data_IF_205806675521
#
_entry.id   IF_205806675521
#
_cell.length_a   1.000
_cell.length_b   1.000
_cell.length_c   1.000
_cell.angle_alpha   90.00
_cell.angle_beta   90.00
_cell.angle_gamma   90.00
#
_symmetry.space_group_name_H-M   'P 1'
#
loop_
_entity.id
_entity.type
_entity.pdbx_description
1 polymer ?
#
# COMPACT_ATOMS: atom_id res chain seq x y z
N UNK A 1 77.36 48.70 -15.61
CA UNK A 1 77.65 48.67 -14.50
C UNK A 1 76.08 47.64 -14.24
N UNK A 2 76.14 46.74 -13.10
CA UNK A 2 77.78 46.19 -12.55
C UNK A 2 77.34 44.47 -12.56
N UNK A 3 78.32 43.62 -12.14
CA UNK A 3 78.22 42.49 -12.44
C UNK A 3 77.84 41.99 -10.68
N UNK A 4 77.24 40.46 -10.61
CA UNK A 4 77.72 39.32 -10.14
C UNK A 4 77.84 39.71 -8.47
N UNK A 5 77.53 38.59 -7.46
CA UNK A 5 78.13 37.81 -6.91
C UNK A 5 76.83 36.63 -5.61
N UNK A 6 77.38 35.34 -5.71
CA UNK A 6 76.73 34.26 -5.04
C UNK A 6 77.53 34.69 -3.49
N UNK A 7 77.43 34.02 -2.59
CA UNK A 7 78.21 33.68 -1.65
C UNK A 7 77.19 32.73 -0.42
N UNK A 8 77.96 31.60 -0.30
CA UNK A 8 77.27 30.51 0.62
C UNK A 8 77.77 30.61 2.26
N UNK A 9 76.78 29.95 3.07
CA UNK A 9 77.29 29.89 4.35
C UNK A 9 76.66 29.41 5.73
N UNK A 10 76.88 28.85 6.76
CA UNK A 10 76.35 27.33 7.27
C UNK A 10 75.14 27.59 8.34
N UNK A 11 75.73 26.24 9.25
CA UNK A 11 74.74 25.51 9.54
C UNK A 11 74.68 25.09 10.87
N UNK A 12 72.88 24.28 10.84
CA UNK A 12 73.04 23.88 12.05
C UNK A 12 72.04 24.00 13.25
N UNK A 13 70.60 22.92 13.61
CA UNK A 13 70.41 23.18 14.86
C UNK A 13 69.50 21.83 14.87
N UNK A 14 70.36 20.66 15.25
CA UNK A 14 68.91 19.19 15.50
C UNK A 14 67.82 20.13 16.83
N UNK A 15 66.91 19.54 16.79
CA UNK A 15 66.24 19.33 17.97
C UNK A 15 65.60 17.79 17.91
N UNK A 16 66.05 17.39 19.02
CA UNK A 16 65.41 15.49 19.41
C UNK A 16 63.63 15.59 19.14
N UNK A 17 63.79 14.51 18.95
CA UNK A 17 62.09 13.76 19.29
C UNK A 17 61.31 14.45 20.58
N UNK A 18 60.09 14.19 19.91
CA UNK A 18 59.33 13.28 21.03
C UNK A 18 57.91 13.17 20.36
N UNK A 19 57.91 11.64 20.43
CA UNK A 19 56.91 10.48 19.98
C UNK A 19 55.74 11.06 20.89
N UNK A 20 54.78 11.48 20.26
CA UNK A 20 53.24 11.91 21.03
C UNK A 20 52.35 10.64 20.63
N UNK A 21 52.32 9.78 21.77
CA UNK A 21 51.29 8.80 21.77
C UNK A 21 50.07 8.97 21.11
N UNK A 22 49.07 7.75 20.22
CA UNK A 22 47.91 7.50 19.58
C UNK A 22 47.44 7.54 20.89
N UNK A 23 46.67 8.43 21.41
CA UNK A 23 45.41 8.52 22.00
C UNK A 23 44.18 8.01 21.03
N UNK A 24 43.66 6.93 21.27
CA UNK A 24 42.43 6.56 20.93
C UNK A 24 41.12 7.50 21.59
N UNK A 25 41.03 8.17 21.09
CA UNK A 25 39.65 8.57 21.67
C UNK A 25 38.35 7.93 20.81
N UNK A 26 38.68 7.05 21.77
CA UNK A 26 36.83 6.06 21.72
C UNK A 26 35.82 7.67 21.83
N UNK A 27 35.02 7.80 20.75
CA UNK A 27 34.21 8.83 21.01
C UNK A 27 32.41 8.02 21.64
N UNK A 28 32.03 8.21 22.61
CA UNK A 28 30.91 7.43 22.81
C UNK A 28 29.88 6.70 22.26
N UNK A 29 29.68 5.55 21.78
CA UNK A 29 28.38 5.19 21.57
C UNK A 29 27.21 5.59 22.76
N UNK A 30 27.20 6.32 22.12
CA UNK A 30 25.47 6.54 22.83
C UNK A 30 24.55 4.92 23.12
N UNK A 31 24.63 4.63 24.45
CA UNK A 31 23.86 3.20 24.80
C UNK A 31 22.38 3.14 24.26
N UNK A 32 22.33 2.37 22.60
CA UNK A 32 20.75 2.59 22.49
C UNK A 32 20.39 1.71 23.84
N UNK A 33 19.07 2.77 24.52
CA UNK A 33 18.27 2.54 25.56
C UNK A 33 17.32 1.15 25.20
N UNK A 34 17.55 -0.22 25.43
CA UNK A 34 16.57 -1.40 24.79
C UNK A 34 15.15 -0.72 25.35
N UNK A 35 14.94 -0.60 24.21
CA UNK A 35 13.16 -0.51 24.40
C UNK A 35 12.01 -1.51 25.25
N UNK A 36 11.54 -1.26 26.10
CA UNK A 36 11.59 -2.14 26.57
C UNK A 36 10.68 -3.32 26.01
N UNK A 37 10.55 -4.91 26.74
CA UNK A 37 10.44 -6.28 26.14
C UNK A 37 8.86 -6.01 25.65
N UNK A 38 8.46 -5.80 24.62
CA UNK A 38 7.30 -6.42 24.04
C UNK A 38 6.69 -7.20 25.35
N UNK A 39 5.54 -7.30 26.35
CA UNK A 39 4.71 -7.94 26.79
C UNK A 39 4.66 -9.86 25.85
N UNK A 40 5.55 -10.63 26.74
CA UNK A 40 5.85 -12.08 25.90
C UNK A 40 3.88 -12.38 25.95
N UNK A 41 3.44 -12.78 24.33
CA UNK A 41 2.33 -13.41 24.66
C UNK A 41 2.52 -14.72 24.80
N UNK A 42 2.35 -15.08 26.34
CA UNK A 42 2.11 -16.10 26.96
C UNK A 42 0.91 -16.48 26.72
N UNK A 43 0.26 -16.74 25.35
CA UNK A 43 -0.86 -17.77 24.91
C UNK A 43 -0.22 -19.23 24.19
N UNK A 44 -0.79 -20.12 24.38
CA UNK A 44 -0.36 -21.35 24.24
C UNK A 44 -0.02 -21.64 22.41
N UNK A 45 1.44 -21.57 22.17
CA UNK A 45 2.02 -21.65 20.96
C UNK A 45 1.19 -22.73 20.09
N UNK A 46 0.14 -23.67 20.28
CA UNK A 46 -0.77 -25.05 19.46
C UNK A 46 -1.38 -24.48 18.71
N UNK A 47 -1.71 -23.27 18.42
CA UNK A 47 -2.52 -22.36 17.34
C UNK A 47 -1.88 -21.82 16.17
N UNK A 48 -0.34 -21.76 16.09
CA UNK A 48 0.00 -20.86 15.01
C UNK A 48 -0.75 -20.83 13.62
N UNK A 49 -1.33 -22.46 13.14
CA UNK A 49 -1.20 -22.66 12.24
C UNK A 49 -2.97 -22.61 11.91
N UNK A 50 -4.07 -21.71 11.38
CA UNK A 50 -5.05 -21.53 11.10
C UNK A 50 -5.54 -22.10 9.23
N UNK A 51 -5.48 -23.31 9.70
CA UNK A 51 -6.26 -23.10 8.31
C UNK A 51 -7.45 -22.98 7.60
N UNK A 52 -7.45 -22.29 6.89
CA UNK A 52 -8.76 -20.91 6.24
C UNK A 52 -9.55 -22.29 5.38
N UNK A 53 -10.46 -22.63 5.92
CA UNK A 53 -11.11 -23.39 4.77
C UNK A 53 -11.23 -22.84 3.45
N UNK A 54 -11.24 -23.96 2.40
CA UNK A 54 -11.21 -23.40 1.35
C UNK A 54 -13.23 -23.64 1.24
N UNK A 55 -13.36 -22.34 0.96
CA UNK A 55 -15.10 -21.89 0.75
C UNK A 55 -15.00 -22.70 -0.69
N UNK A 56 -15.68 -24.05 -0.60
CA UNK A 56 -16.14 -24.64 -1.59
C UNK A 56 -17.63 -24.42 -2.19
N UNK A 57 -17.26 -24.04 -3.48
CA UNK A 57 -18.51 -23.26 -4.28
C UNK A 57 -20.15 -24.69 -3.69
N UNK A 58 -20.62 -24.38 -2.93
CA UNK A 58 -21.95 -25.30 -2.79
C UNK A 58 -21.71 -26.08 -1.67
N UNK A 59 -21.25 -25.75 -0.45
CA UNK A 59 -21.13 -26.87 0.57
C UNK A 59 -22.33 -26.42 1.58
N UNK A 60 -23.11 -27.40 1.98
CA UNK A 60 -24.55 -26.64 2.74
C UNK A 60 -24.17 -26.38 3.64
N UNK A 61 -24.30 -25.27 4.44
CA UNK A 61 -23.79 -24.36 5.44
C UNK A 61 -25.31 -24.90 6.15
N UNK A 62 -24.76 -25.88 7.61
CA UNK A 62 -26.12 -26.17 8.49
C UNK A 62 -26.87 -25.18 9.31
N UNK A 63 -28.10 -25.13 9.28
CA UNK A 63 -28.93 -24.54 9.65
C UNK A 63 -28.97 -23.41 9.88
N UNK A 64 -28.68 -22.65 8.57
CA UNK A 64 -29.00 -21.10 8.22
C UNK A 64 -28.38 -19.85 9.21
N UNK A 65 -27.22 -20.09 9.66
CA UNK A 65 -26.84 -18.61 9.66
C UNK A 65 -26.26 -17.49 8.53
N UNK A 66 -27.30 -16.65 8.78
CA UNK A 66 -27.05 -15.75 8.04
C UNK A 66 -25.36 -15.01 7.25
N UNK A 67 -25.27 -14.61 6.55
CA UNK A 67 -23.48 -14.67 6.24
C UNK A 67 -23.28 -13.09 6.15
N UNK A 68 -22.59 -12.30 6.22
CA UNK A 68 -21.90 -11.09 5.56
C UNK A 68 -21.29 -11.26 5.04
N UNK A 69 -20.95 -11.02 3.96
CA UNK A 69 -19.91 -10.60 2.65
C UNK A 69 -19.22 -9.58 2.61
N UNK A 70 -18.28 -9.24 3.26
CA UNK A 70 -17.18 -7.90 3.06
C UNK A 70 -16.86 -8.56 1.45
N UNK A 71 -16.93 -7.78 0.48
CA UNK A 71 -16.61 -7.94 -0.75
C UNK A 71 -15.58 -6.98 -1.10
N UNK A 72 -14.47 -7.33 -1.70
CA UNK A 72 -13.76 -6.39 -2.98
C UNK A 72 -14.15 -6.44 -4.01
N UNK A 73 -15.02 -5.06 -4.50
CA UNK A 73 -15.36 -4.76 -5.46
C UNK A 73 -14.53 -4.57 -6.88
N UNK A 74 -13.42 -4.90 -6.23
CA UNK A 74 -12.14 -4.23 -7.52
C UNK A 74 -12.04 -3.09 -7.94
N UNK A 75 -10.79 -2.38 -8.49
CA UNK A 75 -10.51 -0.97 -8.91
C UNK A 75 -11.56 -0.18 -9.33
N UNK A 76 -12.58 -0.49 -10.47
CA UNK A 76 -13.33 0.42 -10.65
C UNK A 76 -14.09 -0.22 -11.87
N UNK A 77 -13.99 -1.32 -12.76
CA UNK A 77 -14.35 -2.17 -14.22
C UNK A 77 -15.12 -2.89 -13.33
N UNK A 78 -16.19 -3.35 -13.52
CA UNK A 78 -17.02 -4.63 -13.16
C UNK A 78 -16.95 -5.57 -13.42
N UNK A 79 -16.36 -5.68 -14.27
CA UNK A 79 -15.26 -7.18 -14.83
C UNK A 79 -14.04 -8.16 -13.75
N UNK A 80 -13.19 -6.75 -13.35
CA UNK A 80 -12.66 -7.15 -12.34
C UNK A 80 -12.96 -7.25 -10.75
N UNK A 81 -14.29 -7.60 -10.35
CA UNK A 81 -14.79 -8.02 -9.28
C UNK A 81 -14.14 -9.90 -9.36
N UNK A 82 -14.22 -10.30 -8.70
CA UNK A 82 -13.38 -11.90 -8.52
C UNK A 82 -15.35 -12.44 -8.59
N UNK A 83 -14.66 -13.74 -9.51
CA UNK A 83 -15.96 -14.53 -9.71
C UNK A 83 -16.72 -15.50 -8.52
N UNK A 84 -16.02 -14.86 -7.43
CA UNK A 84 -16.67 -15.11 -6.14
C UNK A 84 -17.59 -14.27 -5.64
N UNK A 85 -17.08 -13.05 -5.63
CA UNK A 85 -17.44 -11.61 -5.44
C UNK A 85 -19.11 -10.96 -6.31
N UNK A 86 -19.10 -11.92 -7.55
CA UNK A 86 -19.58 -11.96 -8.49
C UNK A 86 -21.14 -12.79 -8.15
N UNK A 87 -20.59 -14.03 -7.79
CA UNK A 87 -21.57 -14.99 -7.46
C UNK A 87 -22.54 -14.40 -6.21
N UNK A 88 -21.54 -14.35 -5.10
CA UNK A 88 -22.32 -13.61 -4.05
C UNK A 88 -23.15 -12.27 -4.10
N UNK A 89 -22.56 -11.35 -5.11
CA UNK A 89 -23.49 -10.39 -5.23
C UNK A 89 -25.04 -10.58 -6.34
N UNK A 90 -24.81 -11.60 -7.03
CA UNK A 90 -25.84 -11.97 -7.74
C UNK A 90 -27.12 -12.72 -6.70
N UNK A 91 -26.52 -13.04 -5.46
CA UNK A 91 -27.38 -13.89 -4.93
C UNK A 91 -28.25 -12.81 -3.11
N UNK A 92 -27.35 -12.11 -2.71
CA UNK A 92 -27.68 -11.72 -1.41
C UNK A 92 -29.11 -10.45 -1.96
N UNK A 93 -29.77 -10.75 -1.07
CA UNK A 93 -31.09 -10.06 -0.97
C UNK A 93 -30.97 -8.63 -1.16
N UNK A 94 -29.66 -8.06 -0.34
CA UNK A 94 -29.54 -7.02 0.46
C UNK A 94 -27.71 -6.44 0.13
N UNK A 95 -27.78 -5.50 -0.06
CA UNK A 95 -26.67 -5.10 -1.11
C UNK A 95 -26.68 -3.92 -0.63
N UNK A 96 -25.09 -3.72 0.29
CA UNK A 96 -24.81 -2.08 0.84
C UNK A 96 -23.05 -2.09 0.28
N UNK A 97 -23.45 -0.88 -0.25
CA UNK A 97 -21.85 -0.16 -0.94
C UNK A 97 -21.44 1.37 -0.33
N UNK A 98 -19.93 0.99 -0.20
CA UNK A 98 -19.58 2.72 -0.30
C UNK A 98 -19.46 3.77 -1.05
N UNK A 99 -20.42 4.68 -1.35
CA UNK A 99 -20.37 5.90 -1.67
C UNK A 99 -20.07 5.90 -3.08
N UNK A 100 -19.41 6.98 -3.26
CA UNK A 100 -19.16 7.53 -5.20
C UNK A 100 -18.26 6.85 -5.46
N UNK A 101 -17.57 5.75 -5.03
CA UNK A 101 -16.31 4.89 -5.90
C UNK A 101 -17.16 3.15 -6.37
N UNK A 102 -18.45 3.49 -6.82
CA UNK A 102 -19.02 2.07 -7.16
C UNK A 102 -19.83 2.27 -8.41
N UNK A 103 -19.10 1.21 -9.30
CA UNK A 103 -19.74 1.64 -10.86
C UNK A 103 -21.33 1.01 -11.01
N UNK A 104 -21.82 1.58 -11.66
CA UNK A 104 -23.50 1.16 -11.94
C UNK A 104 -23.26 -0.06 -12.28
N UNK A 105 -22.54 -0.47 -13.40
CA UNK A 105 -22.51 -1.77 -14.19
C UNK A 105 -22.50 -3.03 -13.01
N UNK A 106 -21.57 -2.85 -11.78
CA UNK A 106 -21.41 -3.68 -10.86
C UNK A 106 -22.50 -3.72 -10.30
N UNK A 107 -23.50 -2.54 -10.18
CA UNK A 107 -24.29 -2.24 -8.88
C UNK A 107 -25.48 -3.37 -9.51
N UNK A 108 -25.79 -3.55 -10.93
CA UNK A 108 -26.88 -4.07 -11.95
C UNK A 108 -26.63 -5.43 -11.96
N UNK A 109 -25.52 -5.58 -11.25
CA UNK A 109 -25.40 -7.54 -11.30
C UNK A 109 -25.94 -8.10 -10.18
N UNK A 110 -26.70 -7.30 -9.20
CA UNK A 110 -27.94 -7.52 -8.20
C UNK A 110 -28.99 -7.86 -8.77
N UNK A 111 -30.00 -9.02 -8.37
CA UNK A 111 -30.96 -9.24 -8.68
C UNK A 111 -31.77 -8.14 -8.77
N UNK A 112 -33.14 -7.87 -9.34
CA UNK A 112 -33.80 -7.13 -9.58
C UNK A 112 -34.56 -6.45 -8.11
N UNK A 113 -34.80 -7.92 -7.48
CA UNK A 113 -35.41 -7.36 -5.95
C UNK A 113 -34.31 -7.13 -4.66
N UNK A 114 -32.90 -7.16 -5.49
CA UNK A 114 -32.02 -6.68 -4.15
C UNK A 114 -32.20 -5.65 -3.81
N UNK A 115 -32.21 -5.38 -1.96
CA UNK A 115 -32.27 -3.94 -2.05
C UNK A 115 -30.51 -3.72 -1.60
N UNK A 116 -30.78 -2.75 -2.26
CA UNK A 116 -29.36 -1.96 -2.45
C UNK A 116 -29.45 -0.33 -1.84
N UNK A 117 -28.23 -0.36 -0.63
CA UNK A 117 -28.32 0.40 0.27
C UNK A 117 -27.03 1.15 -0.09
N UNK A 118 -26.70 2.94 -0.34
CA UNK A 118 -25.16 3.92 -0.57
C UNK A 118 -25.11 3.65 0.90
N UNK A 119 -24.38 3.40 1.30
CA UNK A 119 -23.71 3.66 2.76
C UNK A 119 -22.87 5.16 2.43
N UNK A 120 -22.57 5.82 1.87
CA UNK A 120 -21.80 6.84 2.14
C UNK A 120 -22.38 8.26 2.97
N UNK A 121 -23.62 8.30 2.78
CA UNK A 121 -24.20 8.95 3.48
C UNK A 121 -24.74 8.56 5.27
N UNK A 122 -24.09 7.21 5.65
CA UNK A 122 -24.44 6.67 6.97
C UNK A 122 -23.04 6.52 7.83
N UNK A 123 -24.19 6.82 9.17
CA UNK A 123 -23.11 6.36 10.32
C UNK A 123 -22.40 5.06 10.62
N UNK A 124 -21.45 4.65 11.26
CA UNK A 124 -21.17 3.47 11.24
C UNK A 124 -22.40 2.47 12.28
N UNK A 125 -23.22 3.54 12.92
CA UNK A 125 -24.24 2.73 13.66
C UNK A 125 -25.28 2.54 12.50
N UNK A 126 -25.83 3.15 11.93
CA UNK A 126 -26.97 2.80 11.29
C UNK A 126 -25.80 2.08 9.35
N UNK A 127 -24.82 1.40 9.67
CA UNK A 127 -24.22 0.70 8.63
C UNK A 127 -24.70 -0.94 8.87
N UNK A 128 -24.33 -0.81 10.45
CA UNK A 128 -24.48 -2.24 11.44
C UNK A 128 -26.08 -2.34 11.92
N UNK A 129 -26.93 -1.57 11.87
CA UNK A 129 -28.44 -1.82 11.82
C UNK A 129 -28.68 -2.19 10.46
N UNK A 130 -28.17 -1.86 9.35
CA UNK A 130 -29.08 -2.23 8.64
C UNK A 130 -28.72 -3.80 8.09
N UNK A 131 -27.27 -3.91 8.98
CA UNK A 131 -26.40 -5.42 8.34
C UNK A 131 -27.32 -6.78 9.45
N UNK A 132 -27.69 -6.04 11.07
CA UNK A 132 -28.26 -6.87 12.09
C UNK A 132 -30.03 -6.79 11.86
N UNK A 133 -30.11 -5.96 11.04
CA UNK A 133 -31.96 -5.85 10.50
C UNK A 133 -31.69 -7.34 9.45
N UNK A 134 -31.27 -6.94 8.41
CA UNK A 134 -30.72 -7.97 7.40
C UNK A 134 -31.11 -9.41 8.14
N UNK A 135 -29.84 -9.71 8.82
CA UNK A 135 -29.65 -10.72 9.72
C UNK A 135 -30.63 -11.37 10.39
N UNK A 136 -31.41 -10.93 11.25
CA UNK A 136 -32.55 -10.71 11.74
C UNK A 136 -34.26 -11.25 11.25
N UNK A 137 -33.77 -10.56 9.62
CA UNK A 137 -34.55 -11.54 8.03
C UNK A 137 -33.95 -12.64 7.76
N UNK A 138 -33.36 -13.39 7.87
CA UNK A 138 -32.55 -14.74 7.56
C UNK A 138 -31.72 -13.88 6.09
N UNK A 139 -31.35 -12.84 5.88
CA UNK A 139 -31.04 -12.01 4.40
C UNK A 139 -29.60 -12.43 4.52
N UNK A 140 -28.71 -12.69 3.43
CA UNK A 140 -27.23 -12.56 3.18
C UNK A 140 -27.39 -11.25 2.94
N UNK A 141 -25.85 -10.93 3.36
CA UNK A 141 -25.82 -9.41 2.88
C UNK A 141 -24.33 -9.12 1.91
N UNK A 142 -24.24 -8.53 0.63
CA UNK A 142 -23.24 -8.30 0.22
C UNK A 142 -22.90 -6.87 0.61
N UNK A 143 -21.31 -6.57 1.70
CA UNK A 143 -20.82 -5.88 1.85
C UNK A 143 -19.89 -5.22 0.59
N UNK A 144 -19.98 -4.18 -0.34
CA UNK A 144 -19.16 -4.22 -1.07
C UNK A 144 -17.67 -3.05 -1.19
N UNK A 145 -16.61 -2.84 -1.09
CA UNK A 145 -15.67 -2.25 -0.72
C UNK A 145 -15.32 -2.11 -2.14
N UNK A 146 -14.75 -0.91 -2.30
CA UNK A 146 -13.95 -0.54 -3.66
C UNK A 146 -12.16 -1.16 -3.14
N UNK A 147 -11.70 -1.47 -4.61
CA UNK A 147 -10.51 -2.44 -4.34
C UNK A 147 -10.48 -3.89 -3.85
N UNK A 148 -9.86 -3.80 -2.48
CA UNK A 148 -9.51 -5.14 -1.97
C UNK A 148 -10.04 -4.44 -0.44
N UNK A 149 -10.99 -5.43 0.64
CA UNK A 149 -11.27 -5.15 1.97
C UNK A 149 -9.58 -5.12 3.01
N UNK A 150 -8.21 -5.34 2.89
CA UNK A 150 -7.20 -5.81 3.43
C UNK A 150 -6.83 -4.21 3.73
N UNK A 151 -6.94 -3.48 2.78
CA UNK A 151 -6.31 -2.46 2.62
C UNK A 151 -7.44 -0.62 2.89
N UNK A 152 -7.62 0.03 3.58
CA UNK A 152 -8.19 1.42 3.94
C UNK A 152 -9.54 1.62 4.05
N UNK A 153 -9.69 -0.05 3.77
CA UNK A 153 -11.63 -0.33 3.94
C UNK A 153 -12.11 0.39 5.02
N UNK A 154 -11.87 0.30 5.91
CA UNK A 154 -12.81 0.54 7.46
C UNK A 154 -13.53 -1.05 7.64
N UNK A 155 -12.64 -1.93 7.26
CA UNK A 155 -13.06 -3.61 7.78
C UNK A 155 -13.51 -3.89 8.82
N UNK A 156 -12.08 -3.18 9.50
CA UNK A 156 -11.43 -3.55 10.79
C UNK A 156 -12.55 -3.12 12.20
N UNK A 157 -13.26 -1.86 12.07
CA UNK A 157 -14.35 -1.67 13.21
C UNK A 157 -15.56 -2.14 12.78
N UNK A 158 -16.11 -2.23 11.67
CA UNK A 158 -17.19 -3.34 11.08
C UNK A 158 -17.35 -4.62 11.79
N UNK A 159 -16.23 -5.17 11.21
CA UNK A 159 -15.85 -6.67 12.14
C UNK A 159 -15.93 -6.50 13.62
N UNK A 160 -15.32 -5.82 14.27
CA UNK A 160 -15.35 -5.65 15.73
C UNK A 160 -16.90 -5.80 16.23
N UNK A 161 -17.97 -4.86 15.48
CA UNK A 161 -19.21 -4.51 16.34
C UNK A 161 -19.66 -5.77 15.30
N UNK A 162 -20.06 -5.99 14.73
CA UNK A 162 -20.69 -7.62 14.17
C UNK A 162 -20.47 -9.17 14.78
N UNK A 163 -19.14 -9.31 15.44
CA UNK A 163 -18.60 -10.45 16.46
C UNK A 163 -19.14 -9.62 17.71
N UNK A 164 -19.46 -8.53 18.03
CA UNK A 164 -19.38 -8.38 18.95
C UNK A 164 -21.28 -8.94 19.95
N UNK A 165 -22.18 -8.70 18.37
CA UNK A 165 -23.60 -8.56 18.20
C UNK A 165 -23.90 -10.44 17.75
N UNK A 166 -22.70 -11.20 16.99
CA UNK A 166 -22.95 -12.66 16.72
C UNK A 166 -23.26 -12.64 15.55
N UNK A 167 -23.14 -11.78 14.72
CA UNK A 167 -23.55 -11.65 13.33
C UNK A 167 -22.32 -12.53 12.47
N UNK A 168 -22.02 -13.54 11.73
CA UNK A 168 -21.32 -13.93 11.22
C UNK A 168 -21.01 -12.98 9.70
N UNK A 169 -19.47 -13.34 9.48
CA UNK A 169 -19.24 -12.55 8.24
C UNK A 169 -17.59 -13.51 7.63
N UNK A 170 -18.16 -12.88 6.41
CA UNK A 170 -17.00 -13.60 5.83
C UNK A 170 -16.03 -12.26 4.80
N UNK A 171 -14.58 -12.25 4.74
CA UNK A 171 -14.05 -11.29 3.64
C UNK A 171 -13.46 -12.34 2.20
N UNK A 172 -14.21 -11.79 1.15
CA UNK A 172 -13.23 -12.15 -0.58
C UNK A 172 -12.85 -10.65 -0.99
N UNK A 173 -11.81 -11.80 -1.16
CA UNK A 173 -10.47 -10.48 -1.50
C UNK A 173 -11.06 -9.97 -2.81
N UNK A 174 -10.25 -8.62 -3.26
CA UNK A 174 -10.76 -7.97 -5.03
C UNK A 174 -9.15 -7.50 -5.03
N UNK A 175 -9.44 -6.78 -6.41
CA UNK A 175 -8.47 -6.78 -7.22
C UNK A 175 -7.79 -5.36 -6.75
N UNK A 176 -7.06 -4.58 -5.65
CA UNK A 176 -6.36 -3.71 -5.08
C UNK A 176 -6.28 -2.35 -6.11
N UNK A 177 -6.31 -1.75 -5.76
CA UNK A 177 -6.32 -0.39 -6.41
C UNK A 177 -4.72 0.04 -7.22
N UNK A 178 -3.55 -0.12 -6.66
CA UNK A 178 -2.50 0.04 -6.58
C UNK A 178 -2.10 -1.48 -7.84
N UNK A 179 -2.51 -2.55 -7.62
CA UNK A 179 -2.14 -3.54 -8.61
C UNK A 179 -3.00 -3.34 -10.23
N UNK A 180 -4.20 -2.62 -10.08
CA UNK A 180 -4.58 -2.47 -11.48
C UNK A 180 -4.15 -1.06 -12.22
N UNK A 181 -3.47 0.08 -11.36
CA UNK A 181 -3.14 1.00 -11.57
C UNK A 181 -1.55 0.66 -12.51
N UNK A 182 -0.81 -0.76 -11.28
CA UNK A 182 0.36 -0.98 -12.41
C UNK A 182 0.50 -1.75 -13.45
N UNK A 183 -1.16 -2.66 -13.97
CA UNK A 183 -1.18 -3.16 -15.14
C UNK A 183 -1.89 -2.37 -16.12
N UNK A 184 -2.31 -1.07 -15.88
CA UNK A 184 -2.48 -0.14 -16.41
C UNK A 184 -1.47 0.47 -17.07
N UNK A 185 -0.29 0.90 -16.63
CA UNK A 185 0.88 1.52 -16.51
C UNK A 185 1.53 -0.09 -17.84
N UNK A 186 1.47 -1.12 -17.83
CA UNK A 186 2.19 -2.06 -18.25
C UNK A 186 3.64 -2.49 -17.73
N UNK A 187 2.97 -2.57 -16.17
CA UNK A 187 4.73 -2.63 -15.17
C UNK A 187 4.52 -3.45 -14.33
N UNK A 188 5.66 -4.44 -14.17
CA UNK A 188 6.10 -4.87 -12.60
C UNK A 188 6.35 -4.03 -11.85
N UNK A 189 6.24 -3.74 -10.42
CA UNK A 189 6.50 -3.55 -9.43
C UNK A 189 7.70 -3.75 -8.84
N UNK A 190 8.57 -4.91 -9.29
CA UNK A 190 9.71 -5.66 -8.81
C UNK A 190 10.72 -5.53 -9.61
N UNK A 191 11.29 -5.33 -9.92
CA UNK A 191 12.29 -5.83 -11.08
C UNK A 191 13.77 -6.23 -10.80
N UNK A 192 14.33 -7.13 -11.15
CA UNK A 192 15.34 -7.34 -10.37
C UNK A 192 16.52 -6.60 -10.95
N UNK A 193 17.41 -6.39 -9.76
CA UNK A 193 18.13 -5.03 -9.81
C UNK A 193 17.84 -3.67 -9.79
N UNK A 194 16.36 -3.44 -9.77
CA UNK A 194 16.04 -2.18 -9.56
C UNK A 194 15.45 -1.75 -8.29
N UNK A 195 14.58 -2.85 -8.08
CA UNK A 195 13.37 -2.66 -6.30
C UNK A 195 12.89 -3.84 -6.46
N UNK A 196 13.15 -4.69 -5.53
CA UNK A 196 12.48 -6.05 -5.18
C UNK A 196 11.42 -5.72 -3.48
N UNK A 197 10.87 -4.15 -3.11
CA UNK A 197 10.47 -3.83 -2.47
C UNK A 197 9.29 -3.16 -2.59
N UNK A 198 7.86 -3.64 -2.21
CA UNK A 198 6.76 -2.28 -2.28
C UNK A 198 5.93 -1.91 -0.92
N UNK A 199 6.39 -0.57 -0.92
CA UNK A 199 5.47 -0.15 0.32
C UNK A 199 4.11 0.53 -0.11
N UNK A 200 3.61 0.12 0.39
CA UNK A 200 1.99 0.26 0.13
C UNK A 200 1.92 0.92 1.28
N UNK A 201 1.38 2.76 1.33
CA UNK A 201 0.99 3.54 1.88
C UNK A 201 0.17 4.62 2.03
N UNK A 202 0.06 5.61 2.73
CA UNK A 202 -0.77 7.04 2.81
C UNK A 202 0.39 7.99 3.28
N UNK A 203 -0.41 9.47 3.27
CA UNK A 203 -0.26 10.52 4.06
C UNK A 203 -1.35 11.19 4.81
N UNK A 204 -0.65 11.38 5.96
CA UNK A 204 -1.57 11.69 7.15
C UNK A 204 -2.58 12.50 6.44
N UNK A 205 -4.02 12.55 7.28
CA UNK A 205 -5.24 13.31 6.93
C UNK A 205 -5.20 13.91 8.21
N UNK A 206 -6.59 15.06 8.54
CA UNK A 206 -6.88 15.64 9.64
C UNK A 206 -7.33 14.17 10.26
N UNK A 207 -8.23 13.25 9.89
CA UNK A 207 -8.86 12.69 10.92
C UNK A 207 -7.74 11.05 11.06
N UNK A 208 -6.94 10.74 11.03
CA UNK A 208 -5.46 9.86 10.67
C UNK A 208 -4.22 10.36 10.75
N UNK A 209 -3.75 10.74 12.14
CA UNK A 209 -2.06 10.22 11.60
C UNK A 209 -1.52 9.18 11.80
N UNK A 210 -0.05 9.32 11.18
CA UNK A 210 0.72 8.27 10.88
C UNK A 210 1.37 7.68 11.82
N UNK A 211 1.65 6.44 12.14
CA UNK A 211 2.28 6.14 13.07
C UNK A 211 3.69 6.38 12.97
N UNK A 212 4.52 6.03 14.31
CA UNK A 212 6.22 6.69 14.20
C UNK A 212 6.84 5.94 13.62
N UNK A 213 7.16 6.24 12.43
CA UNK A 213 8.13 5.60 11.90
C UNK A 213 7.63 4.93 10.16
N UNK A 214 6.00 5.49 9.85
CA UNK A 214 5.81 5.55 8.79
C UNK A 214 5.53 7.10 7.93
N UNK A 215 5.93 7.78 8.41
CA UNK A 215 6.40 9.46 7.75
C UNK A 215 6.91 8.86 6.42
N UNK A 216 6.60 9.86 5.23
CA UNK A 216 7.30 9.72 3.80
C UNK A 216 8.46 9.53 4.27
N UNK A 217 8.49 10.70 4.41
CA UNK A 217 10.59 10.98 4.49
C UNK A 217 11.17 9.62 5.36
N UNK A 218 10.46 9.21 5.90
CA UNK A 218 11.14 7.80 6.30
C UNK A 218 11.23 6.52 5.55
N UNK A 219 9.92 6.33 4.72
CA UNK A 219 9.76 5.41 3.90
C UNK A 219 10.87 5.73 2.40
N UNK A 220 10.85 6.86 2.22
CA UNK A 220 11.96 7.03 1.01
C UNK A 220 13.16 6.56 0.57
N UNK A 221 12.98 6.58 -0.40
CA UNK A 221 14.16 5.15 -0.95
C UNK A 221 14.24 4.03 -0.63
N UNK A 222 13.30 2.73 0.25
CA UNK A 222 12.94 2.16 0.13
C UNK A 222 12.47 0.97 -1.10
N UNK A 223 12.74 1.36 -1.89
CA UNK A 223 12.19 0.41 -3.14
C UNK A 223 11.08 1.53 -3.68
N UNK A 224 10.08 0.64 -4.27
CA UNK A 224 8.90 1.33 -4.94
C UNK A 224 7.67 1.46 -3.73
N UNK A 225 7.28 3.07 -3.63
CA UNK A 225 5.97 3.37 -3.27
C UNK A 225 5.20 3.24 -3.95
N UNK A 226 3.97 2.89 -3.61
CA UNK A 226 2.36 3.37 -4.16
C UNK A 226 1.64 3.56 -2.89
N UNK A 227 1.46 5.28 -3.20
CA UNK A 227 0.67 6.08 -2.29
C UNK A 227 -0.59 6.31 -2.20
N UNK A 228 -1.89 5.75 -1.97
CA UNK A 228 -2.85 6.11 -1.93
C UNK A 228 -3.62 7.01 -1.04
N UNK A 229 -5.05 7.68 -1.38
CA UNK A 229 -5.23 8.95 -0.44
C UNK A 229 -4.62 10.00 -0.16
N UNK A 230 -3.46 10.33 -1.56
CA UNK A 230 -2.67 11.26 -1.01
C UNK A 230 -2.53 12.26 -2.44
N UNK A 231 -3.67 12.12 -3.79
CA UNK A 231 -3.53 12.98 -4.93
C UNK A 231 -3.78 14.29 -4.39
N UNK A 232 -4.88 14.66 -3.61
CA UNK A 232 -5.29 16.72 -3.15
C UNK A 232 -3.83 16.69 -2.47
N UNK A 233 -2.94 15.91 -2.14
CA UNK A 233 -1.39 16.29 -0.93
C UNK A 233 0.17 16.18 -1.92
N UNK A 234 -0.40 16.09 -3.40
CA UNK A 234 0.66 15.78 -4.11
C UNK A 234 1.94 16.76 -4.20
N UNK A 235 1.70 17.91 -3.77
CA UNK A 235 2.78 18.90 -2.82
C UNK A 235 3.68 18.31 -1.41
N UNK A 236 2.80 18.58 -1.05
CA UNK A 236 3.08 17.80 0.67
C UNK A 236 4.24 16.60 0.58
N UNK A 237 3.44 15.65 -0.28
CA UNK A 237 4.09 13.73 -1.30
C UNK A 237 5.30 14.88 -1.28
N UNK A 238 5.90 15.69 -2.53
CA UNK A 238 6.62 15.81 -2.92
C UNK A 238 7.60 16.64 -2.43
N UNK A 239 7.46 17.67 -1.14
CA UNK A 239 8.14 18.03 -0.46
C UNK A 239 8.65 17.30 0.91
N UNK A 240 7.94 15.98 1.37
CA UNK A 240 8.30 15.06 2.56
C UNK A 240 9.43 14.02 1.89
N UNK A 241 9.09 13.63 0.49
CA UNK A 241 9.95 12.56 -0.52
C UNK A 241 11.41 13.35 -0.46
N UNK A 242 11.62 14.49 -0.84
CA UNK A 242 12.44 15.68 -1.09
C UNK A 242 13.53 15.61 -0.30
N UNK A 243 12.51 15.93 0.88
CA UNK A 243 13.28 15.68 2.88
C UNK A 243 13.75 14.66 3.44
N UNK A 244 12.91 13.00 3.04
CA UNK A 244 13.75 12.02 3.24
C UNK A 244 14.71 11.36 2.08
N UNK A 245 15.51 12.57 1.04
CA UNK A 245 16.63 12.15 -0.03
C UNK A 245 16.27 11.60 -0.96
N UNK A 246 15.09 11.91 -2.02
CA UNK A 246 14.99 11.52 -2.78
C UNK A 246 15.15 12.81 -3.88
N UNK A 247 15.70 12.65 -5.01
CA UNK A 247 15.74 13.76 -5.38
C UNK A 247 14.63 13.88 -6.65
N UNK A 248 15.04 15.45 -7.48
CA UNK A 248 14.21 16.02 -8.33
C UNK A 248 13.39 15.10 -9.39
N UNK A 249 14.95 14.10 -9.99
CA UNK A 249 14.80 13.40 -11.11
C UNK A 249 14.33 11.92 -10.63
N UNK A 250 13.89 11.90 -9.26
CA UNK A 250 13.40 10.37 -8.97
C UNK A 250 11.92 10.10 -9.53
N UNK A 251 12.05 8.86 -10.69
CA UNK A 251 10.73 8.91 -11.30
C UNK A 251 9.01 8.87 -10.73
N UNK A 252 7.90 9.37 -11.06
CA UNK A 252 7.01 9.19 -10.34
C UNK A 252 6.03 8.91 -11.59
N UNK A 253 4.85 8.04 -11.21
CA UNK A 253 3.83 7.89 -12.39
C UNK A 253 1.99 8.13 -11.57
N UNK A 254 1.60 8.56 -11.82
CA UNK A 254 0.51 9.02 -11.09
C UNK A 254 -0.62 8.15 -12.54
N UNK A 255 -2.03 6.90 -11.56
CA UNK A 255 -3.01 6.28 -12.01
C UNK A 255 -4.18 7.17 -11.63
N UNK A 256 -4.72 7.86 -12.47
CA UNK A 256 -6.24 8.28 -11.83
C UNK A 256 -6.90 7.33 -12.35
N UNK A 257 -7.72 7.04 -11.61
CA UNK A 257 -9.49 6.05 -11.99
C UNK A 257 -8.82 5.21 -12.73
N UNK A 258 -8.01 4.18 -12.35
CA UNK A 258 -7.29 2.85 -13.02
C UNK A 258 -8.55 2.36 -13.09
N UNK A 259 -8.71 1.63 -14.53
CA UNK A 259 -9.97 0.70 -15.22
C UNK A 259 -11.16 1.31 -14.92
N UNK A 260 -11.65 2.71 -14.89
CA UNK A 260 -11.93 3.56 -15.07
C UNK A 260 -12.50 3.75 -16.69
N UNK A 261 -13.65 4.25 -17.13
CA UNK A 261 -13.23 4.62 -18.77
C UNK A 261 -12.68 5.99 -18.47
N UNK A 262 -12.80 6.94 -17.49
CA UNK A 262 -12.03 7.97 -17.26
C UNK A 262 -10.69 7.91 -16.49
N UNK A 263 -10.02 6.87 -17.10
CA UNK A 263 -8.46 6.23 -16.46
C UNK A 263 -7.27 7.18 -17.05
N UNK A 264 -6.59 8.24 -16.20
CA UNK A 264 -5.39 8.68 -16.70
C UNK A 264 -4.39 8.60 -15.97
N UNK A 265 -2.91 8.44 -16.89
CA UNK A 265 -1.79 7.63 -16.78
C UNK A 265 -1.10 9.35 -16.62
N UNK A 266 -0.50 9.87 -15.91
CA UNK A 266 0.25 11.09 -15.78
C UNK A 266 2.08 10.66 -15.21
N UNK A 267 2.81 10.54 -16.21
CA UNK A 267 4.17 10.22 -15.75
C UNK A 267 5.42 11.85 -15.56
N UNK A 268 6.07 11.80 -14.64
CA UNK A 268 6.89 12.58 -14.72
C UNK A 268 8.24 12.21 -13.98
N UNK A 269 8.63 13.58 -12.92
CA UNK A 269 9.77 13.04 -12.17
C UNK A 269 9.07 13.92 -10.48
N UNK A 270 9.77 13.51 -9.62
CA UNK A 270 9.45 14.24 -8.31
C UNK A 270 9.59 15.71 -8.28
N UNK A 271 9.92 16.67 -9.25
CA UNK A 271 10.23 17.81 -9.50
C UNK A 271 8.97 18.58 -10.57
N UNK A 272 8.19 17.77 -11.18
CA UNK A 272 7.49 17.72 -12.43
C UNK A 272 6.30 17.41 -12.15
N UNK A 273 5.90 16.72 -11.22
CA UNK A 273 4.69 15.77 -11.07
C UNK A 273 3.30 16.36 -10.30
N UNK A 274 3.52 17.42 -9.45
CA UNK A 274 2.68 18.37 -8.64
C UNK A 274 1.85 19.62 -9.83
N UNK A 275 2.60 19.88 -10.65
CA UNK A 275 2.55 20.67 -11.84
C UNK A 275 1.33 20.15 -12.78
N UNK A 276 2.15 19.00 -13.05
CA UNK A 276 1.30 18.17 -14.00
C UNK A 276 -0.11 17.07 -13.41
N UNK A 277 -0.22 17.26 -12.00
CA UNK A 277 -1.44 16.92 -11.59
C UNK A 277 -2.41 18.04 -11.81
N UNK A 278 -2.02 19.29 -10.81
CA UNK A 278 -3.15 20.44 -11.50
C UNK A 278 -3.28 20.53 -12.22
N UNK A 279 -2.59 20.97 -13.79
CA UNK A 279 -3.27 20.65 -15.09
C UNK A 279 -3.99 19.88 -15.50
N UNK A 280 -3.87 18.51 -15.07
CA UNK A 280 -4.93 17.45 -14.97
C UNK A 280 -5.96 17.28 -14.19
N UNK A 281 -6.50 18.28 -13.60
CA UNK A 281 -7.30 18.64 -12.29
C UNK A 281 -7.62 16.90 -11.60
N UNK A 282 -6.59 16.65 -11.31
CA UNK A 282 -6.09 14.93 -10.46
C UNK A 282 -5.97 15.38 -9.06
N UNK A 283 -6.83 15.47 -8.20
CA UNK A 283 -7.36 16.04 -7.16
C UNK A 283 -7.61 14.40 -6.15
N UNK A 284 -8.41 13.03 -6.86
CA UNK A 284 -8.95 12.26 -5.61
C UNK A 284 -8.53 10.81 -6.77
N UNK A 285 -8.85 9.81 -6.42
CA UNK A 285 -8.98 8.64 -6.88
C UNK A 285 -7.87 7.94 -7.73
N UNK A 286 -6.89 8.20 -7.08
CA UNK A 286 -5.24 8.40 -8.09
C UNK A 286 -4.46 7.34 -7.10
N UNK A 287 -3.49 6.67 -7.78
CA UNK A 287 -2.49 5.96 -7.14
C UNK A 287 -0.90 6.47 -7.26
N UNK A 288 -0.50 7.18 -6.40
CA UNK A 288 1.33 7.57 -7.23
C UNK A 288 1.82 6.74 -6.45
N UNK A 289 2.89 6.47 -7.87
CA UNK A 289 3.98 5.78 -7.71
C UNK A 289 5.34 6.47 -7.71
N UNK A 290 6.18 5.96 -6.72
CA UNK A 290 7.32 6.58 -7.02
C UNK A 290 8.95 5.43 -6.88
N UNK A 291 9.20 5.66 -7.74
CA UNK A 291 10.89 5.01 -7.61
C UNK A 291 11.39 4.77 -8.64
N UNK A 292 12.67 4.28 -8.88
CA UNK A 292 13.34 3.78 -10.32
C UNK A 292 12.80 2.60 -11.07
N UNK A 293 11.81 1.93 -10.71
CA UNK A 293 11.44 0.95 -11.71
C UNK A 293 10.35 1.64 -12.18
N UNK A 294 9.86 3.41 -12.30
CA UNK A 294 9.21 3.31 -13.58
C UNK A 294 10.16 3.46 -14.19
N UNK A 295 11.54 3.55 -14.33
CA UNK A 295 12.20 3.92 -15.63
C UNK A 295 12.96 3.13 -15.73
N UNK A 296 12.65 1.93 -15.54
CA UNK A 296 13.76 0.55 -15.52
C UNK A 296 13.73 -0.46 -16.83
N UNK A 297 14.93 -0.01 -17.48
CA UNK A 297 15.45 -0.22 -19.23
C UNK A 297 16.63 -0.98 -18.54
N UNK A 298 16.43 -2.33 -19.61
CA UNK A 298 17.98 -3.25 -19.37
C UNK A 298 18.05 -3.70 -18.09
N UNK A 299 17.36 -3.84 -17.27
CA UNK A 299 17.83 -5.00 -16.14
C UNK A 299 17.81 -6.68 -16.32
N UNK A 300 18.26 -7.36 -15.57
CA UNK A 300 18.57 -8.53 -15.77
C UNK A 300 17.06 -9.45 -15.41
N UNK A 301 17.34 -10.67 -16.40
CA UNK A 301 16.37 -11.78 -16.71
C UNK A 301 15.99 -12.52 -15.59
N UNK A 302 14.75 -12.47 -14.90
CA UNK A 302 14.85 -13.15 -13.18
C UNK A 302 15.23 -14.69 -13.63
N UNK A 303 16.17 -14.85 -12.75
CA UNK A 303 16.01 -16.93 -13.09
C UNK A 303 15.48 -17.71 -13.25
N UNK A 304 13.60 -17.42 -12.70
CA UNK A 304 12.62 -18.01 -12.59
C UNK A 304 12.12 -18.72 -13.91
N UNK A 305 12.61 -17.95 -15.26
CA UNK A 305 12.50 -18.46 -16.61
C UNK A 305 14.20 -18.69 -16.69
N UNK A 306 15.49 -18.53 -16.25
CA UNK A 306 16.60 -18.86 -16.45
C UNK A 306 16.76 -20.55 -17.19
N UNK A 307 17.44 -20.87 -18.35
CA UNK A 307 18.05 -21.96 -18.40
C UNK A 307 18.43 -23.36 -17.30
N UNK A 308 19.54 -22.36 -16.38
CA UNK A 308 20.39 -22.56 -15.24
C UNK A 308 19.15 -22.43 -14.35
N UNK A 309 18.11 -22.62 -14.30
CA UNK A 309 16.96 -22.54 -13.16
C UNK A 309 17.23 -24.40 -12.77
N UNK A 310 17.60 -24.41 -10.93
CA UNK A 310 17.32 -25.92 -10.74
C UNK A 310 16.09 -26.12 -10.61
N UNK A 311 14.88 -26.93 -11.33
CA UNK A 311 13.60 -27.17 -11.05
C UNK A 311 14.19 -28.84 -10.51
N UNK A 312 13.77 -28.16 -8.93
CA UNK A 312 13.14 -29.46 -7.77
C UNK A 312 11.69 -30.09 -8.03
N UNK A 313 11.60 -30.75 -7.38
CA UNK A 313 10.01 -31.62 -7.16
C UNK A 313 8.40 -31.04 -7.55
N UNK A 314 7.87 -31.10 -8.10
CA UNK A 314 6.75 -30.61 -8.24
C UNK A 314 6.21 -30.14 -6.70
N UNK A 315 5.62 -28.43 -6.66
CA UNK A 315 4.92 -27.73 -5.79
C UNK A 315 3.65 -28.27 -5.18
#
# INVERSE_FOLDING_TARGET
MSQATASRGPPGRQRRHRRVRSGSRAGAFTTWRRAAPIPALHGRADRILHRVPAVLPGQPVGAAAVTVYFIGAGPGAADLITVRGQRLLQRCPVCLYAGSIMPEDLLALCPPETRILDTGPMTLDQIIGEIVAADAAGHDVARLHSGDPSLYSALAEQRRRLTAVGVEHQVVPGVPAFAAAAAAMGLELTVPGVAQTVTLTRVATLSTAMPPGEELRALAGRGTLALHLAAAQIEHVVAELSTGGLTPQTPVAVVAYASWPAETVVRGTLDTIADQLRAADITKTAIIFVGEVLAAEGFVESYLYSSGRRRGAQH
#
